data_IF_156836448981
#
_entry.id   IF_156836448981
#
_cell.length_a   1.000
_cell.length_b   1.000
_cell.length_c   1.000
_cell.angle_alpha   90.00
_cell.angle_beta   90.00
_cell.angle_gamma   90.00
#
_symmetry.space_group_name_H-M   'P 1'
#
loop_
_entity.id
_entity.type
_entity.pdbx_description
1 polymer ?
#
# COMPACT_ATOMS: atom_id res chain seq x y z
N UNK A 1 -27.85 7.34 0.60
CA UNK A 1 -26.44 6.95 -0.16
C UNK A 1 -25.25 6.91 0.41
N UNK A 2 -25.09 5.76 0.32
CA UNK A 2 -23.32 5.54 1.37
C UNK A 2 -22.32 6.21 0.68
N UNK A 3 -21.28 6.41 1.40
CA UNK A 3 -20.12 6.78 0.52
C UNK A 3 -19.18 6.08 0.73
N UNK A 4 -18.71 6.05 -0.88
CA UNK A 4 -17.42 4.69 -0.44
C UNK A 4 -16.29 5.02 0.65
N UNK A 5 -15.88 3.91 0.79
CA UNK A 5 -15.21 3.97 2.00
C UNK A 5 -13.84 2.76 1.85
N UNK A 6 -12.36 3.13 1.10
CA UNK A 6 -11.51 2.26 0.60
C UNK A 6 -11.74 0.94 2.23
N UNK A 7 -11.41 1.47 3.09
CA UNK A 7 -11.20 0.03 4.32
C UNK A 7 -11.59 -0.75 3.83
N UNK A 8 -13.29 -0.73 3.68
CA UNK A 8 -13.76 -2.30 3.44
C UNK A 8 -12.85 -3.11 2.21
N UNK A 9 -12.61 -2.23 1.18
CA UNK A 9 -11.40 -2.94 -0.43
C UNK A 9 -9.81 -3.05 0.02
N UNK A 10 -9.06 -2.36 1.27
CA UNK A 10 -7.70 -2.32 1.38
C UNK A 10 -7.28 -3.39 1.44
N UNK A 11 -5.81 -3.57 0.98
CA UNK A 11 -5.20 -4.76 0.52
C UNK A 11 -6.06 -5.33 -0.58
N UNK A 12 -6.83 -5.09 -1.31
CA UNK A 12 -7.07 -5.78 -2.70
C UNK A 12 -6.88 -6.24 -3.79
N UNK A 13 -6.72 -7.12 -4.67
CA UNK A 13 -5.92 -7.55 -5.81
C UNK A 13 -5.56 -6.14 -6.83
N UNK A 14 -6.64 -5.20 -6.53
CA UNK A 14 -7.00 -4.10 -7.42
C UNK A 14 -5.78 -2.78 -6.37
N UNK A 15 -5.61 -3.29 -5.29
CA UNK A 15 -4.67 -2.42 -4.31
C UNK A 15 -3.53 -2.65 -4.41
N UNK A 16 -2.72 -4.26 -4.63
CA UNK A 16 -1.55 -4.99 -4.52
C UNK A 16 -1.33 -4.56 -6.37
N UNK A 17 -1.76 -4.38 -7.32
CA UNK A 17 -1.34 -4.25 -8.69
C UNK A 17 -1.07 -2.45 -8.34
N UNK A 18 -1.83 -1.79 -8.22
CA UNK A 18 -1.71 -0.43 -8.31
C UNK A 18 -0.36 0.18 -7.25
N UNK A 19 -0.41 -0.53 -5.75
CA UNK A 19 0.61 -0.26 -4.89
C UNK A 19 2.08 -1.08 -5.06
N UNK A 20 1.91 -1.65 -6.13
CA UNK A 20 3.08 -2.62 -6.35
C UNK A 20 3.77 -1.96 -7.54
N UNK A 21 2.96 -1.28 -8.15
CA UNK A 21 3.46 -0.45 -9.31
C UNK A 21 4.22 1.05 -9.02
N UNK A 22 3.11 1.47 -8.39
CA UNK A 22 3.68 2.98 -7.18
C UNK A 22 4.68 2.41 -7.43
N UNK A 23 5.24 1.70 -6.21
CA UNK A 23 6.69 1.41 -5.24
C UNK A 23 7.60 1.12 -6.06
N UNK A 24 7.67 0.26 -6.83
CA UNK A 24 8.53 0.09 -8.05
C UNK A 24 8.80 1.33 -9.63
N UNK A 25 7.62 2.16 -9.42
CA UNK A 25 7.71 3.64 -10.30
C UNK A 25 8.80 4.59 -9.51
N UNK A 26 8.44 4.80 -8.06
CA UNK A 26 9.39 5.43 -6.72
C UNK A 26 10.27 5.38 -6.87
N UNK A 27 11.18 3.96 -6.60
CA UNK A 27 11.99 3.41 -6.73
C UNK A 27 13.21 3.57 -7.91
N UNK A 28 12.56 3.38 -8.90
CA UNK A 28 12.99 3.71 -9.74
C UNK A 28 13.56 5.30 -10.28
N UNK A 29 12.62 6.31 -10.09
CA UNK A 29 12.57 7.56 -10.19
C UNK A 29 13.26 8.51 -9.60
N UNK A 30 13.55 7.85 -8.10
CA UNK A 30 13.88 8.32 -6.94
C UNK A 30 15.44 8.04 -6.95
N UNK A 31 16.21 6.91 -7.88
CA UNK A 31 17.77 7.00 -7.64
C UNK A 31 18.14 8.10 -8.61
N UNK A 32 17.46 8.91 -9.21
CA UNK A 32 17.96 10.17 -9.99
C UNK A 32 18.32 11.46 -9.16
N UNK A 33 19.32 11.98 -9.74
CA UNK A 33 19.32 13.29 -9.12
C UNK A 33 18.34 14.42 -8.89
N UNK A 34 17.18 14.08 -9.93
CA UNK A 34 16.44 15.24 -9.99
C UNK A 34 15.39 14.81 -8.95
N UNK A 35 14.78 16.29 -8.51
CA UNK A 35 13.42 16.15 -7.76
C UNK A 35 12.43 15.82 -8.34
N UNK A 36 11.46 15.06 -7.51
CA UNK A 36 10.20 14.71 -7.75
C UNK A 36 8.43 15.11 -7.41
N UNK A 37 7.94 15.64 -8.13
CA UNK A 37 6.74 15.86 -7.90
C UNK A 37 6.01 14.61 -7.78
N UNK A 38 5.10 14.91 -6.82
CA UNK A 38 4.23 13.65 -6.37
C UNK A 38 3.03 14.15 -6.14
N UNK A 39 1.62 13.77 -7.29
CA UNK A 39 0.29 14.69 -7.12
C UNK A 39 -0.43 12.87 -7.42
N UNK A 40 -1.97 13.14 -6.37
CA UNK A 40 -2.74 12.23 -6.36
C UNK A 40 -4.17 12.90 -6.70
N UNK A 41 -5.24 12.16 -7.41
CA UNK A 41 -6.41 13.14 -7.47
C UNK A 41 -7.35 11.94 -6.81
N UNK A 42 -7.16 11.32 -6.12
CA UNK A 42 -8.17 10.01 -5.77
C UNK A 42 -7.12 9.55 -4.41
N UNK A 43 -6.50 10.27 -3.39
CA UNK A 43 -5.39 9.18 -2.78
C UNK A 43 -6.31 8.71 -1.66
N UNK A 44 -7.12 8.52 -1.24
CA UNK A 44 -7.59 8.01 0.15
C UNK A 44 -7.27 8.16 1.33
N UNK A 45 -6.68 7.37 1.87
CA UNK A 45 -6.13 7.43 3.40
C UNK A 45 -4.77 7.08 3.49
N UNK A 46 -3.71 7.54 3.92
CA UNK A 46 -2.15 7.02 4.25
C UNK A 46 -2.42 5.36 4.54
N UNK A 47 -2.87 4.92 5.75
CA UNK A 47 -2.98 3.90 6.45
C UNK A 47 -4.36 3.79 6.61
N UNK A 48 -4.13 1.91 6.52
CA UNK A 48 -5.40 1.19 6.77
C UNK A 48 -4.79 -0.37 7.77
N UNK A 49 -5.68 -0.52 8.97
CA UNK A 49 -5.93 -1.49 9.84
C UNK A 49 -6.53 -2.81 9.18
N UNK A 50 -5.63 -3.71 8.95
CA UNK A 50 -6.50 -4.91 7.92
C UNK A 50 -7.41 -5.90 9.41
N UNK A 51 -7.04 -5.39 10.10
CA UNK A 51 -7.37 -6.50 11.67
C UNK A 51 -9.38 -5.63 11.67
N UNK A 52 -9.25 -4.71 11.26
CA UNK A 52 -10.20 -3.43 11.62
C UNK A 52 -11.90 -4.74 11.31
N UNK A 53 -13.02 -3.94 11.88
CA UNK A 53 -14.16 -4.93 11.32
C UNK A 53 -14.54 -4.83 10.22
N UNK A 54 -14.30 -3.17 9.33
CA UNK A 54 -14.44 -2.94 8.11
C UNK A 54 -14.15 -3.88 7.18
N UNK A 55 -12.79 -3.99 7.50
CA UNK A 55 -11.60 -4.88 6.65
C UNK A 55 -11.99 -6.16 6.67
N UNK A 56 -12.18 -6.72 7.83
CA UNK A 56 -12.71 -8.29 7.72
C UNK A 56 -14.25 -8.61 7.38
N UNK A 57 -14.57 -7.36 7.45
CA UNK A 57 -16.45 -7.78 6.75
C UNK A 57 -16.32 -8.95 5.48
N UNK A 58 -15.37 -8.00 4.08
CA UNK A 58 -15.52 -8.33 2.90
C UNK A 58 -14.33 -9.57 2.61
N UNK A 59 -13.55 -9.66 3.77
CA UNK A 59 -12.40 -10.84 3.35
C UNK A 59 -11.28 -9.86 1.71
N UNK A 60 -11.49 -9.14 1.72
CA UNK A 60 -10.69 -8.66 0.15
C UNK A 60 -9.14 -8.65 0.41
N UNK A 61 -8.59 -8.41 1.67
CA UNK A 61 -7.40 -8.37 2.26
C UNK A 61 -6.87 -9.67 2.41
N UNK A 62 -8.17 -10.71 2.45
CA UNK A 62 -7.47 -12.11 2.73
C UNK A 62 -7.50 -12.59 1.59
N UNK A 63 -8.24 -12.35 0.26
CA UNK A 63 -8.30 -12.82 -1.17
C UNK A 63 -6.80 -12.01 -1.87
N UNK A 64 -6.87 -10.94 -0.88
CA UNK A 64 -5.66 -10.11 -1.78
C UNK A 64 -4.37 -10.09 -1.33
N UNK A 65 -4.03 -9.20 -0.52
CA UNK A 65 -2.52 -8.98 -0.22
C UNK A 65 -1.96 -9.91 0.66
N UNK A 66 -2.87 -10.26 1.44
CA UNK A 66 -2.37 -11.42 2.39
C UNK A 66 -1.77 -13.15 0.80
N UNK A 67 -2.47 -13.30 0.48
CA UNK A 67 -1.95 -14.09 -0.94
C UNK A 67 -1.17 -13.93 -2.10
N UNK A 68 -1.09 -12.22 -2.09
CA UNK A 68 -0.50 -12.02 -2.96
C UNK A 68 1.33 -11.84 -2.38
N UNK A 69 1.23 -11.63 -0.71
CA UNK A 69 2.73 -11.21 -0.79
C UNK A 69 3.69 -12.31 -1.25
N UNK A 70 3.21 -13.32 -1.41
CA UNK A 70 4.00 -14.64 -1.08
C UNK A 70 4.63 -14.31 -3.13
N UNK A 71 3.82 -13.63 -3.76
CA UNK A 71 4.25 -13.38 -5.03
C UNK A 71 5.28 -13.00 -5.40
N UNK A 72 6.09 -11.84 -4.33
CA UNK A 72 7.21 -11.06 -4.58
C UNK A 72 8.11 -10.99 -4.01
N UNK A 73 9.35 -11.35 -4.33
CA UNK A 73 10.86 -10.82 -3.81
C UNK A 73 10.90 -10.39 -2.79
N UNK A 74 11.77 -10.93 -1.97
CA UNK A 74 11.68 -9.89 -0.33
C UNK A 74 12.35 -7.85 -0.39
N UNK A 75 12.78 -8.55 -1.69
CA UNK A 75 13.59 -6.76 -1.66
C UNK A 75 12.93 -6.39 -3.28
N UNK A 76 11.89 -6.75 -2.95
CA UNK A 76 10.54 -5.60 -4.12
C UNK A 76 10.28 -4.35 -3.60
N UNK A 77 10.52 -3.18 -4.19
CA UNK A 77 10.26 -1.72 -3.70
C UNK A 77 8.19 -1.73 -2.66
N UNK A 78 8.00 -2.45 -3.22
CA UNK A 78 6.63 -2.87 -2.64
C UNK A 78 6.66 -3.66 -1.06
N UNK A 79 7.18 -5.00 -0.92
CA UNK A 79 7.61 -5.14 0.15
C UNK A 79 8.45 -4.77 0.88
N UNK A 80 9.18 -4.21 0.95
CA UNK A 80 10.18 -3.24 1.74
C UNK A 80 9.22 -1.94 2.23
N UNK A 81 8.39 -1.14 1.52
CA UNK A 81 6.97 -0.44 2.24
C UNK A 81 6.31 -1.07 2.99
N UNK A 82 5.97 -2.70 2.58
CA UNK A 82 4.95 -2.79 3.57
C UNK A 82 5.99 -3.29 5.17
N UNK A 83 6.93 -4.20 4.76
CA UNK A 83 7.44 -3.83 5.91
C UNK A 83 7.92 -2.69 7.02
N UNK A 84 7.71 -1.44 6.65
CA UNK A 84 8.36 -0.50 6.76
C UNK A 84 7.07 -0.07 8.04
N UNK A 85 6.27 -0.39 6.69
CA UNK A 85 4.82 0.22 7.52
C UNK A 85 4.33 -0.52 9.26
N UNK A 86 4.61 -1.87 8.37
CA UNK A 86 4.04 -3.08 9.84
C UNK A 86 5.15 -2.70 11.09
N UNK A 87 6.29 -2.40 10.84
CA UNK A 87 7.19 -1.82 11.56
C UNK A 87 6.99 -1.06 12.37
N UNK A 88 6.37 0.23 11.89
CA UNK A 88 5.84 1.42 12.85
C UNK A 88 4.79 1.34 12.80
N UNK A 89 3.52 0.53 12.35
CA UNK A 89 2.05 0.91 12.33
C UNK A 89 1.59 -0.70 13.38
N UNK A 90 2.02 -1.41 12.82
CA UNK A 90 1.72 -3.10 13.12
C UNK A 90 1.70 -3.73 12.29
N UNK A 91 1.20 -4.86 12.66
CA UNK A 91 1.59 -6.39 11.78
C UNK A 91 0.75 -6.55 10.53
N UNK A 92 -0.76 -6.04 11.03
CA UNK A 92 -2.13 -5.58 10.27
C UNK A 92 -2.19 -4.28 9.50
N UNK A 93 -1.31 -3.42 9.82
CA UNK A 93 -1.23 -2.35 8.75
C UNK A 93 -1.12 -2.50 7.56
N UNK A 94 -1.87 -1.30 6.59
CA UNK A 94 -1.93 -1.53 5.60
C UNK A 94 -1.22 -0.11 4.81
N UNK A 95 -0.17 -0.24 4.33
CA UNK A 95 -0.41 1.82 3.14
C UNK A 95 -0.83 1.74 2.13
N UNK A 96 -1.75 2.48 2.26
CA UNK A 96 -2.26 3.30 1.09
C UNK A 96 -0.95 4.41 0.23
N UNK A 97 -1.64 5.01 -0.71
CA UNK A 97 -0.78 5.51 -1.93
C UNK A 97 0.09 6.35 -1.13
N UNK A 98 -1.21 7.48 -0.23
CA UNK A 98 0.23 8.55 0.15
C UNK A 98 1.30 8.19 1.27
N UNK A 99 1.11 7.36 1.93
CA UNK A 99 2.27 7.09 2.78
C UNK A 99 3.10 6.08 2.13
N UNK A 100 3.14 5.02 0.58
CA UNK A 100 3.85 4.77 0.32
C UNK A 100 4.96 5.57 -0.32
N UNK A 101 4.09 6.93 -0.81
CA UNK A 101 5.07 8.02 -1.33
C UNK A 101 5.58 8.94 -0.38
N UNK A 102 5.30 9.05 0.77
CA UNK A 102 5.85 10.04 1.80
C UNK A 102 7.04 8.87 2.58
N UNK A 103 6.74 7.76 2.78
CA UNK A 103 8.61 6.90 3.26
C UNK A 103 9.79 6.88 2.19
N UNK A 104 10.57 7.06 2.80
CA UNK A 104 12.30 6.61 2.73
C UNK A 104 12.25 6.01 1.30
N UNK A 105 12.72 6.58 0.22
CA UNK A 105 12.99 6.41 -0.95
C UNK A 105 14.54 6.05 -1.47
N UNK A 106 15.13 6.26 -0.71
CA UNK A 106 16.71 6.73 -0.52
C UNK A 106 17.60 5.32 0.03
#
# INVERSE_FOLDING_TARGET
MLSYQHIYHAGNLADVQKHALLAWMLDYLTQKDKPLSYIETHAGRGLYDLGSDEALKTGEAQAGIDLAEAWFPADHPYMQRLAECRAMFGPRSYPGSPLIADLPWI
#
